data_IF_556016099391
#
_entry.id   IF_556016099391
#
_cell.length_a   1.000
_cell.length_b   1.000
_cell.length_c   1.000
_cell.angle_alpha   90.00
_cell.angle_beta   90.00
_cell.angle_gamma   90.00
#
_symmetry.space_group_name_H-M   'P 1'
#
loop_
_entity.id
_entity.type
_entity.pdbx_description
1 polymer ?
#
# COMPACT_ATOMS: atom_id res chain seq x y z
N UNK A 1 -33.99 24.11 -43.93
CA UNK A 1 -34.01 23.98 -41.96
C UNK A 1 -32.13 23.30 -41.61
N UNK A 2 -31.81 24.32 -41.38
CA UNK A 2 -30.44 24.16 -40.90
C UNK A 2 -29.86 23.02 -39.93
N UNK A 3 -29.83 21.93 -39.91
CA UNK A 3 -29.15 21.05 -38.47
C UNK A 3 -27.71 21.23 -37.85
N UNK A 4 -28.30 21.89 -36.97
CA UNK A 4 -26.77 22.37 -35.64
C UNK A 4 -26.77 20.74 -35.27
N UNK A 5 -25.21 20.23 -35.51
CA UNK A 5 -24.72 19.22 -34.48
C UNK A 5 -24.23 19.51 -33.79
N UNK A 6 -24.84 19.42 -32.41
CA UNK A 6 -24.33 19.40 -31.33
C UNK A 6 -23.03 18.23 -30.83
N UNK A 7 -21.57 19.30 -30.98
CA UNK A 7 -20.44 17.84 -30.86
C UNK A 7 -20.58 18.00 -29.00
N UNK A 8 -21.28 16.56 -28.46
CA UNK A 8 -21.04 16.43 -26.51
C UNK A 8 -19.53 16.29 -27.00
N UNK A 9 -19.09 16.92 -26.17
CA UNK A 9 -17.74 16.80 -25.66
C UNK A 9 -17.62 15.79 -24.67
N UNK A 10 -17.27 14.23 -24.50
CA UNK A 10 -17.14 13.87 -23.10
C UNK A 10 -15.70 13.97 -22.34
N UNK A 11 -15.73 14.91 -21.43
CA UNK A 11 -14.87 15.32 -20.58
C UNK A 11 -15.04 13.80 -19.86
N UNK A 12 -14.09 12.66 -20.14
CA UNK A 12 -13.64 11.93 -18.76
C UNK A 12 -12.99 12.78 -17.98
N UNK A 13 -13.57 12.39 -16.12
CA UNK A 13 -13.00 12.59 -15.60
C UNK A 13 -11.54 12.31 -15.24
N UNK A 14 -10.47 12.84 -15.43
CA UNK A 14 -9.06 12.52 -14.97
C UNK A 14 -9.16 12.61 -13.96
N UNK A 15 -9.51 11.04 -13.44
CA UNK A 15 -9.28 10.57 -11.78
C UNK A 15 -8.14 11.18 -11.12
N UNK A 16 -8.66 12.20 -10.38
CA UNK A 16 -7.26 12.93 -9.35
C UNK A 16 -6.73 12.01 -8.53
N UNK A 17 -4.87 11.85 -8.67
CA UNK A 17 -4.60 10.95 -8.09
C UNK A 17 -4.86 10.94 -6.63
N UNK A 18 -5.27 9.88 -6.22
CA UNK A 18 -5.71 9.53 -4.78
C UNK A 18 -4.48 10.70 -4.33
N UNK A 19 -4.91 11.32 -2.66
CA UNK A 19 -3.72 11.66 -2.07
C UNK A 19 -3.07 10.73 -1.65
N UNK A 20 -1.71 10.78 -1.08
CA UNK A 20 -1.10 9.62 -0.55
C UNK A 20 -1.23 9.34 0.69
N UNK A 21 -2.33 9.90 1.12
CA UNK A 21 -2.77 9.33 2.99
C UNK A 21 -4.14 9.19 3.31
N UNK A 22 -5.14 8.73 1.30
CA UNK A 22 -6.18 8.25 1.60
C UNK A 22 -6.64 7.08 0.99
N UNK A 23 -7.30 6.15 1.40
CA UNK A 23 -7.99 5.20 1.02
C UNK A 23 -8.39 5.10 -0.70
N UNK A 24 -8.61 3.73 -1.17
CA UNK A 24 -8.53 4.22 -2.44
C UNK A 24 -10.41 3.90 -3.16
N UNK A 25 -11.08 3.90 -1.66
CA UNK A 25 -12.36 4.04 -1.53
C UNK A 25 -13.25 3.04 -2.75
N UNK A 26 -12.77 2.23 -3.12
CA UNK A 26 -13.02 0.65 -3.55
C UNK A 26 -13.54 0.13 -2.73
N UNK A 27 -14.11 -0.18 -1.76
CA UNK A 27 -14.94 -0.88 -0.45
C UNK A 27 -15.28 -0.16 0.44
N UNK A 28 -16.01 1.11 0.39
CA UNK A 28 -16.43 1.85 1.06
C UNK A 28 -16.23 3.53 1.07
N UNK A 29 -16.35 4.25 1.94
CA UNK A 29 -16.01 5.72 2.06
C UNK A 29 -14.53 6.11 1.75
N UNK A 30 -14.61 7.00 1.34
CA UNK A 30 -12.75 7.47 1.19
C UNK A 30 -12.33 8.08 2.56
N UNK A 31 -11.25 7.34 3.04
CA UNK A 31 -10.96 7.91 4.52
C UNK A 31 -9.64 8.53 4.71
N UNK A 32 -9.24 9.47 4.67
CA UNK A 32 -7.99 10.30 4.50
C UNK A 32 -7.10 10.36 5.64
N UNK A 33 -6.06 10.37 6.49
CA UNK A 33 -5.20 10.37 7.27
C UNK A 33 -4.28 11.59 7.42
N UNK A 34 -4.13 12.51 7.70
CA UNK A 34 -3.67 13.88 7.65
C UNK A 34 -2.73 14.00 8.71
N UNK A 35 -1.43 14.46 8.16
CA UNK A 35 -0.43 14.46 9.59
C UNK A 35 -0.93 15.90 10.59
N UNK A 36 -1.45 16.59 10.00
CA UNK A 36 -1.83 17.64 11.38
C UNK A 36 -3.26 17.08 12.27
N UNK A 37 -3.80 16.20 11.30
CA UNK A 37 -5.21 15.67 12.37
C UNK A 37 -4.86 13.70 12.73
N UNK A 38 -3.38 13.41 12.46
CA UNK A 38 -3.66 11.98 12.50
C UNK A 38 -3.79 10.78 13.55
N UNK A 39 -3.56 10.94 14.57
CA UNK A 39 -4.14 10.86 15.62
C UNK A 39 -6.03 10.21 15.82
N UNK A 40 -6.49 11.36 15.31
CA UNK A 40 -7.96 11.32 15.01
C UNK A 40 -8.48 10.71 14.00
N UNK A 41 -7.92 11.04 12.87
CA UNK A 41 -8.08 10.08 11.42
C UNK A 41 -7.62 8.69 11.55
N UNK A 42 -6.70 8.64 11.83
CA UNK A 42 -6.24 7.07 12.29
C UNK A 42 -6.97 6.38 13.01
N UNK A 43 -7.41 6.73 14.34
CA UNK A 43 -8.88 5.99 14.80
C UNK A 43 -10.09 5.90 14.37
N UNK A 44 -10.44 7.07 13.57
CA UNK A 44 -11.40 7.04 12.50
C UNK A 44 -11.13 5.87 11.23
N UNK A 45 -10.20 5.98 10.76
CA UNK A 45 -9.96 4.75 10.05
C UNK A 45 -10.24 3.20 10.47
N UNK A 46 -9.69 3.31 11.46
CA UNK A 46 -9.74 1.83 11.99
C UNK A 46 -10.67 0.85 12.44
N UNK A 47 -11.59 2.25 12.70
CA UNK A 47 -12.97 1.94 12.74
C UNK A 47 -14.11 1.76 11.83
N UNK A 48 -13.52 2.66 10.49
CA UNK A 48 -14.51 2.09 9.41
C UNK A 48 -13.85 1.47 8.85
N UNK A 49 -12.80 0.66 8.92
CA UNK A 49 -12.00 -0.07 7.99
C UNK A 49 -13.09 -1.83 8.42
N UNK A 50 -12.69 -1.40 10.22
CA UNK A 50 -13.22 -2.71 10.80
C UNK A 50 -14.45 -2.83 10.78
N UNK A 51 -15.50 -1.86 10.96
CA UNK A 51 -16.94 -2.30 10.45
C UNK A 51 -17.26 -2.75 9.10
N UNK A 52 -16.48 -1.63 7.85
CA UNK A 52 -16.56 -2.34 6.41
C UNK A 52 -16.50 -3.62 6.50
N UNK A 53 -15.31 -4.54 7.17
CA UNK A 53 -14.85 -5.84 6.89
C UNK A 53 -15.61 -6.63 8.13
N UNK A 54 -16.43 -6.05 9.25
CA UNK A 54 -16.79 -7.35 10.10
C UNK A 54 -16.08 -7.76 10.74
N UNK A 55 -14.67 -6.53 11.14
CA UNK A 55 -13.81 -7.31 12.34
C UNK A 55 -14.10 -6.50 13.60
N UNK A 56 -13.43 -6.94 14.33
CA UNK A 56 -13.54 -6.35 15.50
C UNK A 56 -12.58 -5.29 16.31
N UNK A 57 -13.07 -3.64 16.30
CA UNK A 57 -12.18 -2.80 16.14
C UNK A 57 -11.21 -2.73 17.08
N UNK A 58 -11.56 -3.16 18.50
CA UNK A 58 -10.25 -3.48 19.15
C UNK A 58 -9.00 -4.04 18.59
N UNK A 59 -9.80 -5.55 17.94
CA UNK A 59 -9.22 -6.89 17.69
C UNK A 59 -7.80 -6.16 16.68
N UNK A 60 -8.49 -5.16 16.06
CA UNK A 60 -7.52 -5.01 14.55
C UNK A 60 -6.74 -3.85 15.06
N UNK A 61 -7.13 -2.47 15.84
CA UNK A 61 -6.49 -1.35 16.37
C UNK A 61 -4.91 -2.22 17.33
N UNK A 62 -5.06 -3.31 18.29
CA UNK A 62 -4.39 -4.10 18.78
C UNK A 62 -3.48 -4.65 17.84
N UNK A 63 -3.76 -5.54 16.71
CA UNK A 63 -2.68 -5.82 15.87
C UNK A 63 -1.99 -5.04 15.37
N UNK A 64 -2.77 -3.66 14.69
CA UNK A 64 -1.94 -2.73 13.76
C UNK A 64 -0.66 -1.99 14.76
N UNK A 65 -1.08 -1.94 16.39
CA UNK A 65 -0.50 -1.74 17.21
C UNK A 65 1.02 -2.21 17.19
N UNK A 66 0.99 -3.29 17.53
CA UNK A 66 2.11 -4.94 17.20
C UNK A 66 2.49 -4.48 15.88
N UNK A 67 2.05 -4.44 14.70
CA UNK A 67 3.18 -4.60 13.64
C UNK A 67 3.91 -2.93 13.78
N UNK A 68 3.35 -1.40 13.80
CA UNK A 68 4.10 -0.74 13.51
C UNK A 68 4.40 0.59 14.66
N UNK A 69 3.19 0.30 15.66
CA UNK A 69 2.71 1.09 16.92
C UNK A 69 2.14 2.27 16.18
N UNK A 70 1.65 1.91 15.20
CA UNK A 70 1.19 3.20 14.00
C UNK A 70 2.00 3.89 13.52
N UNK A 71 2.79 3.44 12.94
CA UNK A 71 4.29 4.07 12.35
C UNK A 71 3.55 4.25 10.75
N UNK A 72 3.58 5.09 10.40
CA UNK A 72 3.08 4.67 8.64
C UNK A 72 4.30 4.46 7.95
N UNK A 73 5.31 4.98 8.25
CA UNK A 73 6.76 4.43 8.09
C UNK A 73 7.54 3.57 8.25
N UNK A 74 7.17 2.43 8.96
CA UNK A 74 7.93 1.15 9.42
C UNK A 74 8.00 0.34 8.22
N UNK A 75 9.87 0.15 8.55
CA UNK A 75 10.16 -0.80 7.56
C UNK A 75 10.71 -2.00 8.33
N UNK A 76 10.70 -3.19 8.59
CA UNK A 76 11.23 -4.29 9.00
C UNK A 76 12.06 -5.07 8.28
N UNK A 77 13.06 -5.59 9.44
CA UNK A 77 14.26 -6.47 8.86
C UNK A 77 14.08 -7.48 7.71
N UNK A 78 12.74 -8.05 7.55
CA UNK A 78 11.62 -8.87 6.55
C UNK A 78 11.40 -7.58 5.86
N UNK A 79 11.58 -6.97 5.67
CA UNK A 79 11.07 -5.63 4.23
C UNK A 79 9.75 -5.64 4.47
N UNK A 80 8.80 -5.88 5.91
CA UNK A 80 7.40 -5.37 6.19
C UNK A 80 7.18 -3.73 6.14
N UNK A 81 6.44 -3.52 5.36
CA UNK A 81 6.42 -2.33 4.90
C UNK A 81 4.96 -1.40 5.54
N UNK A 82 5.80 -0.17 6.28
CA UNK A 82 4.02 0.97 6.57
C UNK A 82 3.42 0.39 7.98
N UNK A 83 1.98 1.10 7.52
CA UNK A 83 1.37 1.17 9.06
C UNK A 83 1.01 -0.63 9.64
N UNK A 84 0.61 -1.25 9.04
CA UNK A 84 0.00 -2.26 8.70
C UNK A 84 1.12 -3.93 8.14
N UNK A 85 2.16 -3.55 7.80
CA UNK A 85 3.66 -4.33 7.81
C UNK A 85 3.65 -5.44 7.05
N UNK A 86 2.57 -4.78 5.22
CA UNK A 86 2.74 -5.69 4.48
C UNK A 86 4.18 -6.28 3.78
N UNK A 87 4.40 -7.21 3.74
CA UNK A 87 5.47 -7.81 2.40
C UNK A 87 4.84 -7.18 1.06
N UNK A 88 5.95 -6.90 0.48
CA UNK A 88 6.14 -6.48 -1.28
C UNK A 88 4.80 -8.19 -1.89
N UNK A 89 5.31 -8.76 -1.77
CA UNK A 89 4.09 -9.85 -2.24
C UNK A 89 3.14 -10.16 -1.79
N UNK A 90 2.84 -10.14 -0.72
CA UNK A 90 1.42 -9.83 0.01
C UNK A 90 1.09 -8.57 -0.91
N UNK A 91 1.26 -7.19 -0.70
CA UNK A 91 0.56 -6.01 -1.19
C UNK A 91 0.20 -6.25 -2.52
N UNK A 92 1.19 -6.93 -3.31
CA UNK A 92 0.59 -7.20 -4.61
C UNK A 92 -0.03 -8.46 -5.17
N UNK A 93 -0.32 -9.20 -4.11
CA UNK A 93 -1.56 -10.49 -4.33
C UNK A 93 -3.20 -9.54 -3.55
N UNK A 94 -2.73 -8.38 -3.00
CA UNK A 94 -3.62 -8.16 -2.72
C UNK A 94 -4.36 -6.80 -3.15
N UNK A 95 -3.43 -6.33 -4.25
CA UNK A 95 -3.56 -5.38 -4.99
C UNK A 95 -3.37 -3.57 -4.55
N UNK A 96 -2.70 -3.66 -3.37
CA UNK A 96 -2.11 -2.73 -2.45
C UNK A 96 -0.86 -2.14 -3.23
N UNK A 97 -0.80 -0.96 -3.88
CA UNK A 97 -0.16 -0.31 -4.30
C UNK A 97 1.21 0.10 -4.14
N UNK A 98 0.77 1.24 -2.82
CA UNK A 98 1.31 1.62 -1.73
C UNK A 98 1.35 1.16 -0.19
N UNK A 99 2.13 0.27 0.31
CA UNK A 99 2.15 0.05 1.50
C UNK A 99 2.39 0.93 2.37
N UNK A 100 2.91 1.83 2.15
CA UNK A 100 3.49 3.96 2.96
C UNK A 100 1.92 4.12 2.64
N UNK A 101 0.88 4.17 2.11
CA UNK A 101 -0.29 4.48 2.31
C UNK A 101 -0.75 4.58 2.74
N UNK A 102 -1.32 4.97 4.81
CA UNK A 102 -1.66 4.61 5.28
C UNK A 102 -2.68 3.90 5.54
N UNK A 103 -3.95 5.35 5.16
CA UNK A 103 -4.86 4.66 5.07
C UNK A 103 -5.79 3.49 3.83
N UNK A 104 -4.66 3.24 2.81
CA UNK A 104 -4.97 2.68 1.79
C UNK A 104 -4.41 1.64 2.41
N UNK A 105 -3.56 1.22 3.13
CA UNK A 105 -3.03 0.04 4.06
C UNK A 105 -3.56 -0.83 4.94
N UNK A 106 -4.36 0.18 5.83
CA UNK A 106 -5.57 -0.02 6.74
C UNK A 106 -6.66 -0.78 6.07
N UNK A 107 -7.08 -0.11 4.91
CA UNK A 107 -8.52 -0.66 4.62
C UNK A 107 -7.82 -2.58 3.91
N UNK A 108 -6.73 -2.61 3.22
CA UNK A 108 -6.24 -3.70 2.77
C UNK A 108 -6.13 -4.65 3.83
N UNK A 109 -5.60 -4.23 5.33
CA UNK A 109 -5.33 -5.15 6.05
C UNK A 109 -6.37 -5.35 6.63
N UNK A 110 -7.38 -4.62 7.06
CA UNK A 110 -8.93 -5.18 7.77
C UNK A 110 -9.60 -6.07 6.65
N UNK A 111 -9.71 -5.76 5.66
CA UNK A 111 -9.95 -6.95 4.52
C UNK A 111 -9.48 -8.40 4.65
N UNK A 112 -7.84 -8.59 4.42
CA UNK A 112 -7.05 -9.65 4.26
C UNK A 112 -7.57 -10.25 5.67
N UNK A 113 -7.16 -9.59 6.94
CA UNK A 113 -7.57 -9.86 8.32
C UNK A 113 -9.04 -10.74 8.50
N UNK A 114 -9.99 -9.89 7.96
CA UNK A 114 -11.22 -10.51 8.54
C UNK A 114 -11.55 -11.80 7.05
N UNK A 115 -10.97 -11.84 5.90
CA UNK A 115 -10.78 -12.92 5.07
C UNK A 115 -10.34 -14.30 6.11
N UNK A 116 -8.68 -13.69 6.88
CA UNK A 116 -8.38 -14.87 7.54
C UNK A 116 -8.99 -15.07 8.77
N UNK A 117 -9.92 -14.73 9.77
CA UNK A 117 -10.93 -14.56 10.66
C UNK A 117 -11.67 -15.76 10.06
N UNK A 118 -12.36 -15.42 9.16
CA UNK A 118 -13.24 -15.87 8.22
C UNK A 118 -12.69 -17.83 7.58
N UNK A 119 -11.74 -17.91 7.43
CA UNK A 119 -11.03 -18.60 7.22
C UNK A 119 -10.95 -19.59 7.97
N UNK A 120 -9.63 -19.48 8.87
CA UNK A 120 -9.54 -20.25 10.41
C UNK A 120 -10.83 -19.41 11.69
N UNK A 121 -12.25 -19.19 11.37
CA UNK A 121 -12.91 -19.16 12.23
C UNK A 121 -12.38 -18.18 13.49
N UNK A 122 -11.52 -17.44 14.25
CA UNK A 122 -11.01 -17.06 14.97
C UNK A 122 -10.16 -15.56 14.76
N UNK A 123 -10.11 -14.99 15.65
CA UNK A 123 -9.42 -13.41 15.56
C UNK A 123 -7.94 -14.47 16.00
N UNK A 124 -7.41 -15.05 16.91
CA UNK A 124 -6.53 -15.75 17.41
C UNK A 124 -5.31 -16.33 16.01
N UNK A 125 -6.81 -17.16 15.69
CA UNK A 125 -5.63 -17.65 14.57
C UNK A 125 -5.64 -16.72 13.55
N UNK A 126 -6.60 -16.08 12.74
CA UNK A 126 -6.26 -15.13 11.98
C UNK A 126 -5.22 -14.08 12.78
N UNK A 127 -4.59 -13.59 13.69
CA UNK A 127 -3.35 -13.19 14.45
C UNK A 127 -1.96 -14.42 13.47
N UNK A 128 -2.37 -15.52 14.45
CA UNK A 128 -1.12 -16.60 13.81
C UNK A 128 -0.79 -16.48 12.00
N UNK A 129 -1.98 -16.78 11.36
CA UNK A 129 -1.76 -16.17 9.94
C UNK A 129 -1.31 -15.09 9.44
N UNK A 130 -1.61 -13.96 10.07
CA UNK A 130 -1.37 -12.69 9.84
C UNK A 130 0.57 -12.48 9.89
N UNK A 131 0.97 -12.88 11.08
CA UNK A 131 2.07 -12.75 11.34
C UNK A 131 3.11 -13.88 10.86
N UNK A 132 2.82 -15.29 10.87
CA UNK A 132 2.96 -16.28 10.49
C UNK A 132 3.32 -16.39 9.34
N UNK A 133 2.06 -16.17 8.59
CA UNK A 133 1.49 -16.69 7.02
C UNK A 133 0.65 -17.50 6.93
N UNK A 134 -0.14 -17.31 6.76
CA UNK A 134 -1.06 -19.42 6.34
C UNK A 134 -0.66 -20.27 6.24
N UNK A 135 0.56 -20.31 5.73
CA UNK A 135 0.64 -21.97 5.66
C UNK A 135 1.60 -22.55 6.81
N UNK A 136 2.01 -21.48 8.10
CA UNK A 136 1.85 -21.58 9.47
C UNK A 136 0.73 -21.73 10.38
N UNK A 137 0.09 -21.37 9.57
CA UNK A 137 -1.60 -21.53 10.30
C UNK A 137 -2.10 -22.83 9.75
N UNK A 138 -1.82 -23.24 8.92
CA UNK A 138 -2.49 -24.48 8.38
C UNK A 138 -1.57 -25.14 9.50
N UNK A 139 -0.10 -25.34 9.45
CA UNK A 139 0.32 -26.26 9.68
C UNK A 139 0.30 -26.48 11.20
N UNK A 140 -0.10 -25.66 11.79
CA UNK A 140 -0.26 -25.62 13.52
C UNK A 140 -1.86 -25.97 13.66
N UNK A 141 -2.88 -25.76 12.94
CA UNK A 141 -3.83 -26.96 13.17
C UNK A 141 -3.86 -28.36 12.58
N UNK A 142 -2.63 -28.85 12.08
CA UNK A 142 -2.28 -30.09 12.05
C UNK A 142 -1.08 -30.58 13.01
N UNK A 143 -0.85 -29.63 13.99
CA UNK A 143 0.00 -30.43 15.11
C UNK A 143 1.65 -29.30 15.00
N UNK A 144 1.78 -28.96 14.15
CA UNK A 144 3.15 -28.74 13.87
C UNK A 144 3.61 -27.52 14.79
N UNK A 145 4.28 -27.16 15.33
CA UNK A 145 4.85 -25.77 16.20
C UNK A 145 4.98 -24.46 15.36
N UNK A 146 4.87 -23.47 16.06
CA UNK A 146 4.83 -22.36 15.60
C UNK A 146 6.78 -21.27 15.67
N UNK A 147 6.42 -20.56 15.49
CA UNK A 147 8.11 -19.88 15.43
C UNK A 147 7.79 -18.74 16.95
N UNK A 148 8.69 -18.47 17.46
CA UNK A 148 8.67 -18.09 18.84
C UNK A 148 8.34 -16.77 18.60
N UNK A 149 8.26 -15.55 17.43
CA UNK A 149 7.79 -14.72 16.96
C UNK A 149 5.61 -14.52 17.11
N UNK A 150 5.24 -15.35 16.04
CA UNK A 150 4.13 -15.95 16.56
C UNK A 150 3.38 -16.21 17.59
N UNK A 151 4.02 -17.57 18.63
CA UNK A 151 3.88 -17.41 19.77
C UNK A 151 3.71 -16.18 20.56
N UNK A 152 4.74 -14.82 20.86
CA UNK A 152 4.86 -14.10 21.61
C UNK A 152 3.63 -13.01 21.15
N UNK A 153 3.31 -12.94 19.49
CA UNK A 153 2.49 -12.00 18.87
C UNK A 153 0.93 -12.33 19.38
N UNK A 154 0.60 -13.65 19.55
CA UNK A 154 -1.02 -13.91 19.51
C UNK A 154 -1.45 -13.42 20.96
N UNK A 155 -0.70 -13.17 22.01
CA UNK A 155 -1.06 -13.37 23.67
C UNK A 155 -1.05 -11.83 23.70
N UNK A 156 0.06 -10.99 22.75
CA UNK A 156 -0.24 -9.66 22.96
C UNK A 156 -1.23 -8.50 22.46
N UNK A 157 -1.69 -9.39 21.55
CA UNK A 157 -2.82 -8.85 20.36
C UNK A 157 -4.55 -9.22 20.92
N UNK A 158 -4.29 -10.76 21.13
CA UNK A 158 -5.44 -11.31 21.81
C UNK A 158 -5.75 -11.65 23.65
N UNK A 159 -4.58 -11.60 24.16
CA UNK A 159 -4.70 -12.07 25.83
C UNK A 159 -4.92 -13.74 26.07
N UNK A 160 -4.38 -14.08 24.79
CA UNK A 160 -5.07 -15.96 24.70
C UNK A 160 -3.35 -16.12 23.98
N UNK A 161 -3.44 -17.68 24.52
CA UNK A 161 -2.71 -17.96 23.41
C UNK A 161 -2.43 -18.77 22.17
N UNK A 162 -2.37 -19.55 21.45
CA UNK A 162 -2.36 -19.86 19.97
C UNK A 162 -2.83 -20.85 20.20
N UNK A 163 -2.54 -22.13 20.97
CA UNK A 163 -3.31 -23.33 21.43
C UNK A 163 -4.66 -23.04 21.89
N UNK A 164 -4.76 -21.87 22.51
CA UNK A 164 -6.08 -21.68 23.56
C UNK A 164 -6.73 -21.41 22.09
N UNK A 165 -6.45 -20.54 21.29
CA UNK A 165 -7.35 -20.30 20.46
C UNK A 165 -7.67 -21.58 19.15
N UNK A 166 -6.88 -21.95 18.79
CA UNK A 166 -7.06 -23.35 18.47
C UNK A 166 -7.58 -24.54 18.61
N UNK A 167 -7.57 -24.79 20.39
CA UNK A 167 -8.19 -26.16 20.78
C UNK A 167 -9.51 -25.41 21.93
N UNK A 168 -9.48 -24.72 22.14
CA UNK A 168 -10.50 -24.30 23.11
C UNK A 168 -11.06 -22.76 22.79
N UNK A 169 -11.21 -22.44 21.62
CA UNK A 169 -12.07 -20.81 21.71
C UNK A 169 -12.45 -20.96 22.50
N UNK A 170 -13.10 -19.46 23.14
CA UNK A 170 -14.17 -18.68 23.61
C UNK A 170 -15.42 -17.90 22.95
N UNK A 171 -16.06 -18.50 23.63
CA UNK A 171 -17.43 -18.31 23.13
C UNK A 171 -17.74 -16.65 22.87
N UNK A 172 -17.00 -15.67 24.49
CA UNK A 172 -16.74 -14.60 24.34
C UNK A 172 -15.53 -14.34 25.06
N UNK A 173 -15.06 -13.06 24.38
CA UNK A 173 -13.37 -12.91 24.45
C UNK A 173 -12.83 -11.44 24.28
N UNK A 174 -12.91 -10.37 25.49
CA UNK A 174 -13.10 -9.61 26.12
C UNK A 174 -11.90 -8.58 25.19
N UNK A 175 -11.58 -8.15 23.83
CA UNK A 175 -10.33 -7.89 23.68
C UNK A 175 -10.33 -6.35 23.84
N UNK A 176 -11.15 -5.51 24.47
CA UNK A 176 -11.27 -4.54 24.37
C UNK A 176 -10.38 -3.42 24.93
N UNK A 177 -9.48 -2.06 24.38
CA UNK A 177 -8.58 -1.44 24.38
C UNK A 177 -8.88 -0.76 25.95
N UNK A 178 -10.01 -0.61 26.42
CA UNK A 178 -10.45 0.23 27.45
C UNK A 178 -11.75 -0.52 27.87
N UNK A 179 -11.47 -0.72 29.37
CA UNK A 179 -12.87 -1.34 30.11
C UNK A 179 -14.21 -0.33 30.31
N UNK A 180 -14.02 1.18 30.06
CA UNK A 180 -14.58 2.16 30.30
C UNK A 180 -15.27 2.86 29.07
N UNK A 181 -14.49 3.03 28.10
CA UNK A 181 -14.34 3.67 27.35
C UNK A 181 -14.59 2.80 25.77
N UNK A 182 -15.42 3.79 25.02
CA UNK A 182 -15.79 3.34 23.84
C UNK A 182 -14.54 3.26 22.77
N UNK A 183 -14.56 2.61 21.61
CA UNK A 183 -13.24 2.77 20.90
C UNK A 183 -12.65 3.78 20.78
N UNK A 184 -13.14 5.22 19.98
CA UNK A 184 -12.59 5.96 19.59
C UNK A 184 -11.57 6.57 21.01
N UNK A 185 -12.02 7.01 21.40
CA UNK A 185 -11.67 7.83 23.18
C UNK A 185 -10.71 6.64 23.34
N UNK A 186 -10.80 5.64 23.62
CA UNK A 186 -9.45 4.11 24.07
C UNK A 186 -8.34 3.80 22.89
N UNK A 187 -8.71 4.70 21.35
CA UNK A 187 -7.57 4.14 20.53
C UNK A 187 -7.13 5.98 20.41
N UNK A 188 -7.40 7.06 20.54
CA UNK A 188 -6.74 7.71 20.64
C UNK A 188 -5.67 7.84 21.98
N UNK A 189 -6.02 7.01 23.15
CA UNK A 189 -5.11 7.06 24.39
C UNK A 189 -4.06 6.18 24.09
N UNK A 190 -4.07 5.25 23.14
CA UNK A 190 -3.71 4.52 22.61
C UNK A 190 -2.25 4.83 21.40
N UNK A 191 -2.55 5.51 21.04
CA UNK A 191 -2.52 6.54 19.50
C UNK A 191 -1.11 7.49 19.92
N UNK A 192 -1.59 8.25 20.90
CA UNK A 192 -1.26 9.04 21.75
C UNK A 192 0.18 9.01 22.30
N UNK A 193 -0.03 7.93 22.44
CA UNK A 193 1.64 7.06 22.87
C UNK A 193 3.05 7.20 22.21
N UNK A 194 2.18 7.43 21.16
CA UNK A 194 3.91 7.18 19.94
C UNK A 194 4.73 8.10 19.85
N UNK A 195 5.51 8.06 19.12
CA UNK A 195 6.33 9.31 18.60
C UNK A 195 5.91 9.30 17.04
N UNK A 196 5.39 11.18 16.28
CA UNK A 196 5.04 10.83 15.37
C UNK A 196 6.22 11.01 14.24
N UNK A 197 6.11 9.84 13.49
CA UNK A 197 7.04 10.75 11.78
C UNK A 197 6.47 11.47 10.97
N UNK A 198 6.68 12.46 10.71
CA UNK A 198 5.81 12.71 9.09
C UNK A 198 5.78 11.64 8.05
N UNK A 199 4.15 11.61 7.27
CA UNK A 199 3.79 10.96 6.65
C UNK A 199 4.91 10.92 5.57
N UNK A 200 5.71 10.12 4.80
CA UNK A 200 6.13 9.75 3.97
C UNK A 200 5.29 10.18 2.74
N UNK A 201 5.62 11.55 1.70
CA UNK A 201 5.11 11.92 0.30
C UNK A 201 4.97 10.68 -0.87
N UNK A 202 4.41 10.81 -1.28
CA UNK A 202 4.00 9.52 -2.17
C UNK A 202 4.88 9.35 -3.17
N UNK A 203 5.43 8.31 -3.80
CA UNK A 203 6.57 8.50 -4.81
C UNK A 203 6.07 9.51 -5.94
N UNK A 204 6.93 10.31 -6.30
CA UNK A 204 6.76 11.28 -7.23
C UNK A 204 6.24 10.89 -8.63
N UNK A 205 7.04 9.34 -8.22
CA UNK A 205 7.00 8.32 -9.72
C UNK A 205 6.53 6.97 -9.72
N UNK A 206 5.82 6.83 -10.76
CA UNK A 206 5.15 5.30 -10.24
C UNK A 206 6.36 4.15 -10.34
N UNK A 207 6.47 2.83 -10.17
CA UNK A 207 7.68 2.36 -9.74
C UNK A 207 8.23 1.56 -10.85
N UNK A 208 7.82 1.22 -11.88
CA UNK A 208 8.04 1.41 -13.36
C UNK A 208 8.15 2.18 -14.33
N UNK A 209 9.54 2.63 -15.18
CA UNK A 209 9.13 3.31 -16.40
C UNK A 209 9.78 2.98 -17.17
N UNK A 210 9.58 3.45 -18.58
CA UNK A 210 9.94 3.13 -19.98
C UNK A 210 10.95 3.85 -20.33
N UNK A 211 11.97 3.87 -20.56
CA UNK A 211 13.08 4.82 -20.63
C UNK A 211 13.51 5.06 -21.98
N UNK A 212 12.99 5.93 -22.68
CA UNK A 212 13.43 6.06 -24.21
C UNK A 212 14.55 7.40 -24.39
N UNK A 213 14.90 7.90 -23.31
CA UNK A 213 16.31 8.59 -23.11
C UNK A 213 17.30 9.11 -22.10
N UNK A 214 18.11 9.68 -22.04
CA UNK A 214 18.95 9.76 -20.61
C UNK A 214 19.50 10.92 -21.01
N UNK A 215 19.75 12.18 -20.29
CA UNK A 215 20.94 13.40 -20.92
C UNK A 215 21.47 13.88 -19.37
N UNK A 216 22.50 14.39 -19.41
CA UNK A 216 23.60 15.09 -18.17
C UNK A 216 22.60 16.17 -17.37
N UNK A 217 21.43 16.70 -18.71
CA UNK A 217 20.76 18.00 -17.67
C UNK A 217 19.36 17.74 -18.50
N UNK A 218 17.97 18.38 -17.52
CA UNK A 218 16.88 17.98 -17.68
C UNK A 218 16.31 18.30 -19.19
N UNK A 219 17.02 19.41 -19.69
CA UNK A 219 16.44 19.71 -20.82
C UNK A 219 16.79 19.26 -22.04
N UNK A 220 18.29 18.34 -21.77
CA UNK A 220 18.68 17.76 -22.84
C UNK A 220 18.23 16.54 -22.94
N UNK A 221 17.54 15.91 -21.46
CA UNK A 221 16.86 14.31 -21.64
C UNK A 221 15.78 14.75 -22.62
N UNK A 222 14.76 15.84 -22.12
CA UNK A 222 13.48 16.03 -22.82
C UNK A 222 13.82 16.34 -24.79
N UNK A 223 14.60 16.94 -25.00
CA UNK A 223 14.70 16.89 -26.20
C UNK A 223 15.23 15.82 -26.51
N UNK A 224 16.17 15.04 -26.16
CA UNK A 224 16.63 13.67 -26.62
C UNK A 224 14.75 12.68 -26.78
N UNK A 225 14.49 12.88 -25.52
CA UNK A 225 12.94 12.32 -25.39
C UNK A 225 12.46 12.55 -26.75
N UNK A 226 11.88 14.38 -27.16
CA UNK A 226 11.06 14.55 -28.51
C UNK A 226 11.76 14.23 -29.95
N UNK A 227 13.05 13.93 -29.79
CA UNK A 227 13.70 13.23 -30.87
C UNK A 227 13.44 11.74 -30.93
N UNK A 228 13.92 11.10 -30.50
CA UNK A 228 13.80 9.78 -30.06
C UNK A 228 12.49 8.71 -30.34
N UNK A 229 11.75 9.68 -29.64
CA UNK A 229 10.14 9.50 -29.91
C UNK A 229 9.22 9.38 -30.97
N UNK A 230 10.03 10.40 -32.10
CA UNK A 230 9.40 10.64 -33.55
C UNK A 230 8.76 9.68 -34.22
N UNK A 231 8.80 8.61 -34.21
CA UNK A 231 8.42 7.63 -35.19
C UNK A 231 7.55 7.35 -34.37
N UNK A 232 7.50 6.85 -32.74
CA UNK A 232 6.29 6.20 -31.93
C UNK A 232 5.39 7.39 -31.12
N UNK A 233 4.83 8.69 -31.63
CA UNK A 233 4.91 9.48 -30.60
C UNK A 233 2.73 9.11 -30.77
N UNK A 234 2.36 8.37 -31.41
CA UNK A 234 1.39 7.77 -31.83
C UNK A 234 0.70 6.95 -30.30
N UNK A 235 1.73 5.89 -30.22
CA UNK A 235 1.54 5.39 -28.77
C UNK A 235 1.97 6.14 -27.84
N UNK A 236 2.75 7.46 -27.88
CA UNK A 236 2.55 8.04 -26.48
C UNK A 236 1.68 9.43 -26.21
N UNK A 237 0.74 9.44 -26.83
CA UNK A 237 -0.23 10.45 -27.02
C UNK A 237 -1.15 9.90 -25.46
N UNK A 238 -0.83 11.43 -24.91
CA UNK A 238 -1.48 11.61 -23.29
C UNK A 238 -0.75 10.92 -22.29
N UNK A 239 0.54 9.90 -22.44
CA UNK A 239 1.16 9.83 -21.45
C UNK A 239 2.11 10.88 -21.25
N UNK A 240 2.06 10.88 -19.82
CA UNK A 240 3.24 11.90 -18.79
C UNK A 240 4.48 11.27 -19.20
N UNK A 241 5.33 12.40 -19.44
CA UNK A 241 6.51 12.32 -19.36
C UNK A 241 7.22 13.00 -17.72
N UNK A 242 8.02 11.66 -17.32
CA UNK A 242 8.67 12.07 -16.15
C UNK A 242 9.85 11.85 -16.47
N UNK A 243 10.68 13.15 -15.65
CA UNK A 243 11.98 13.32 -15.95
C UNK A 243 12.65 12.69 -14.34
N UNK A 244 13.39 12.10 -14.68
CA UNK A 244 14.05 11.07 -13.07
C UNK A 244 15.58 11.35 -13.10
N UNK A 245 15.84 12.27 -12.06
CA UNK A 245 17.52 12.38 -11.45
C UNK A 245 17.91 10.95 -10.86
N UNK A 246 19.22 10.30 -12.00
CA UNK A 246 19.62 9.56 -10.61
C UNK A 246 20.86 9.96 -10.69
N UNK A 247 21.19 9.47 -9.29
CA UNK A 247 22.72 10.33 -9.05
C UNK A 247 23.65 9.35 -9.39
N UNK A 248 24.82 9.39 -9.59
CA UNK A 248 26.32 8.47 -10.06
C UNK A 248 26.38 7.56 -9.15
N UNK A 249 26.96 6.61 -9.35
CA UNK A 249 27.03 5.74 -7.79
C UNK A 249 29.05 6.49 -7.46
N UNK A 250 29.60 6.95 -8.14
CA UNK A 250 30.62 7.77 -8.06
C UNK A 250 30.21 9.67 -7.40
N UNK A 251 30.56 9.47 -5.95
CA UNK A 251 29.98 10.55 -5.50
C UNK A 251 30.43 11.66 -5.98
N UNK A 252 31.94 11.94 -6.65
CA UNK A 252 31.84 13.41 -7.36
C UNK A 252 31.16 13.29 -8.59
N UNK A 253 30.95 12.63 -9.36
CA UNK A 253 30.28 12.56 -10.62
C UNK A 253 28.93 13.15 -11.05
N UNK A 254 28.41 14.28 -11.55
CA UNK A 254 27.51 14.02 -11.64
C UNK A 254 26.38 13.20 -12.26
N UNK A 255 25.14 13.01 -12.03
CA UNK A 255 24.30 12.28 -12.09
C UNK A 255 23.32 12.34 -13.50
N UNK A 256 22.23 11.36 -14.09
CA UNK A 256 21.21 11.66 -15.00
C UNK A 256 20.24 11.65 -15.07
N UNK A 257 19.42 12.65 -15.95
CA UNK A 257 18.34 12.88 -15.74
C UNK A 257 17.30 11.86 -17.22
N UNK A 258 16.52 10.67 -16.58
CA UNK A 258 16.27 9.80 -17.24
C UNK A 258 14.61 10.12 -17.49
N UNK A 259 14.40 10.62 -18.93
CA UNK A 259 13.69 10.72 -19.44
C UNK A 259 12.49 9.61 -19.66
N UNK A 260 11.33 9.24 -18.78
CA UNK A 260 10.83 7.95 -18.68
C UNK A 260 8.88 8.43 -18.88
N UNK A 261 8.50 7.22 -19.25
CA UNK A 261 6.72 6.59 -18.90
C UNK A 261 6.63 5.94 -18.09
N UNK A 262 6.02 6.42 -16.71
CA UNK A 262 5.99 5.74 -15.64
C UNK A 262 4.53 4.95 -15.59
N UNK A 263 5.06 3.90 -14.99
CA UNK A 263 4.11 2.62 -15.16
C UNK A 263 3.93 2.10 -13.66
N UNK A 264 2.51 1.41 -13.14
CA UNK A 264 1.99 0.64 -12.04
C UNK A 264 3.21 -0.70 -11.89
N UNK A 265 3.56 -1.50 -12.81
CA UNK A 265 4.12 -2.34 -13.16
C UNK A 265 5.28 -2.72 -13.96
N UNK A 266 6.11 -3.65 -14.20
CA UNK A 266 6.80 -4.35 -14.72
C UNK A 266 6.41 -4.71 -16.47
N UNK A 267 5.19 -5.14 -15.97
CA UNK A 267 4.50 -5.66 -16.96
C UNK A 267 3.84 -4.99 -18.09
N UNK A 268 3.28 -3.73 -17.07
CA UNK A 268 2.93 -2.49 -17.91
C UNK A 268 3.52 -1.71 -18.92
N UNK A 269 4.91 -1.33 -17.99
CA UNK A 269 6.11 -0.52 -18.42
C UNK A 269 6.58 -2.06 -19.83
N UNK A 270 6.79 -3.10 -19.55
CA UNK A 270 7.08 -4.39 -20.95
C UNK A 270 6.06 -4.37 -22.38
N UNK A 271 4.89 -3.93 -21.90
CA UNK A 271 3.83 -3.57 -22.80
C UNK A 271 4.33 -2.93 -23.87
N UNK A 272 4.37 -1.60 -23.12
CA UNK A 272 4.52 -0.39 -23.62
C UNK A 272 5.85 -0.40 -24.88
N UNK A 273 6.92 -0.59 -23.84
CA UNK A 273 7.86 -0.74 -24.09
C UNK A 273 8.15 -1.48 -25.61
N UNK A 274 7.55 -2.51 -25.61
CA UNK A 274 7.33 -3.47 -26.86
C UNK A 274 6.36 -2.74 -27.98
N UNK A 275 4.95 -2.20 -27.66
CA UNK A 275 4.27 -1.39 -28.99
C UNK A 275 5.52 -0.42 -29.07
N UNK A 276 6.10 0.47 -28.07
CA UNK A 276 7.17 1.66 -29.16
C UNK A 276 7.70 0.99 -30.31
N UNK A 277 8.49 -0.15 -29.25
CA UNK A 277 10.18 -1.00 -30.53
C UNK A 277 8.91 -1.42 -31.69
N UNK A 278 7.37 -2.17 -31.93
CA UNK A 278 6.91 -2.19 -32.92
C UNK A 278 6.91 -0.53 -33.96
N UNK A 279 7.09 0.31 -33.50
CA UNK A 279 6.97 1.60 -33.83
C UNK A 279 8.29 2.15 -34.19
N UNK A 280 9.22 1.23 -34.21
CA UNK A 280 10.52 2.15 -34.59
C UNK A 280 11.45 2.33 -33.23
N UNK A 281 10.94 2.93 -32.66
CA UNK A 281 11.34 2.91 -31.05
C UNK A 281 12.49 2.16 -29.87
N UNK A 282 13.33 2.71 -29.75
CA UNK A 282 14.20 2.07 -28.99
C UNK A 282 13.91 2.12 -27.30
N UNK A 283 13.52 1.42 -26.98
CA UNK A 283 12.89 1.76 -25.24
C UNK A 283 13.46 0.43 -24.19
N UNK A 284 14.04 0.68 -23.23
CA UNK A 284 14.27 0.17 -22.33
C UNK A 284 13.25 0.11 -20.87
N UNK A 285 13.04 -0.79 -19.88
CA UNK A 285 12.50 -1.11 -19.03
C UNK A 285 13.25 -1.10 -17.37
N UNK A 286 13.04 -0.05 -16.72
CA UNK A 286 13.49 0.49 -15.52
C UNK A 286 12.74 0.42 -14.54
N UNK A 287 13.24 0.32 -12.86
CA UNK A 287 12.85 0.61 -12.06
C UNK A 287 12.54 2.12 -11.96
N UNK A 288 11.48 2.41 -11.17
CA UNK A 288 11.86 4.29 -10.96
C UNK A 288 12.38 3.96 -9.47
N UNK A 289 13.23 3.70 -8.72
CA UNK A 289 13.78 3.76 -7.40
C UNK A 289 14.75 5.15 -6.93
#
# INVERSE_FOLDING_TARGET
MRYLLALMLFISPAQAEPDPACSAGTRGQVQCIRDAHFVHDLCQMLEVSAATHGLNPHFFARLIWQESRFNPNALSPANAMGIAQFIRSTADRRGLRDPYNPADALDHSAQYLAELVTRYGSEGMAAVAYNGGEARADGFLQGRGLAQETIDYVPIITGLTAEQWRDAKPDTHDMRLSKTKSFRPACHALAAKRQLTPLRKAPRYKPWGVQLAADRTKSGARAQFERRSAACRTALRGEKLDVIYKKHRVAKLKGWYMARVSRNSRNAAQKLCNTLRRQGCACAVYKNN
#
